data_IF_397804049033
#
_entry.id   IF_397804049033
#
_cell.length_a   1.000
_cell.length_b   1.000
_cell.length_c   1.000
_cell.angle_alpha   90.00
_cell.angle_beta   90.00
_cell.angle_gamma   90.00
#
_symmetry.space_group_name_H-M   'P 1'
#
loop_
_entity.id
_entity.type
_entity.pdbx_description
1 polymer ?
#
# COMPACT_ATOMS: atom_id res chain seq x y z
N UNK A 1 8.90 17.56 3.40
CA UNK A 1 9.18 17.75 4.86
C UNK A 1 7.88 17.39 5.96
N UNK A 2 7.84 16.71 7.18
CA UNK A 2 6.29 16.20 7.74
C UNK A 2 6.39 17.10 9.14
N UNK A 3 5.67 17.37 9.63
CA UNK A 3 5.24 18.52 10.87
C UNK A 3 3.58 18.04 12.11
N UNK A 4 3.91 17.95 13.22
CA UNK A 4 2.99 17.54 13.29
C UNK A 4 2.09 19.51 14.18
N UNK A 5 1.29 19.53 13.97
CA UNK A 5 0.90 21.09 14.81
C UNK A 5 0.02 21.04 15.39
N UNK A 6 0.49 21.40 16.78
CA UNK A 6 -0.69 21.35 17.63
C UNK A 6 -1.36 19.85 17.88
N UNK A 7 -0.70 18.47 17.71
CA UNK A 7 -1.72 17.47 17.60
C UNK A 7 -2.55 16.83 18.57
N UNK A 8 -3.69 17.19 19.29
CA UNK A 8 -4.56 16.02 19.85
C UNK A 8 -5.14 14.94 19.24
N UNK A 9 -5.36 13.44 20.07
CA UNK A 9 -6.26 12.90 19.90
C UNK A 9 -6.70 12.31 20.86
N UNK A 10 -7.96 12.33 21.28
CA UNK A 10 -8.89 11.62 21.90
C UNK A 10 -10.06 10.64 21.75
N UNK A 11 -9.74 9.56 22.29
CA UNK A 11 -10.56 8.35 22.08
C UNK A 11 -11.39 8.35 22.92
N UNK A 12 -12.43 7.06 22.85
CA UNK A 12 -13.66 7.49 24.10
C UNK A 12 -13.00 6.72 25.50
N UNK A 13 -12.05 6.08 25.42
CA UNK A 13 -11.50 5.74 26.74
C UNK A 13 -10.56 7.00 27.45
N UNK A 14 -10.36 8.05 26.82
CA UNK A 14 -10.00 9.12 26.61
C UNK A 14 -8.75 10.01 25.81
N UNK A 15 -8.08 11.08 26.49
CA UNK A 15 -7.16 11.72 25.85
C UNK A 15 -5.78 10.83 25.68
N UNK A 16 -5.50 10.90 24.67
CA UNK A 16 -3.84 10.03 24.27
C UNK A 16 -2.93 11.02 23.61
N UNK A 17 -3.34 11.96 23.54
CA UNK A 17 -2.34 13.03 22.73
C UNK A 17 -2.69 14.60 22.81
N UNK A 18 -2.32 15.51 23.50
CA UNK A 18 -2.72 16.79 23.62
C UNK A 18 -1.29 17.58 23.18
N UNK A 19 -1.73 18.41 22.62
CA UNK A 19 -0.94 19.36 21.48
C UNK A 19 0.89 19.38 21.28
N UNK A 20 0.38 18.29 20.62
CA UNK A 20 1.90 17.66 20.54
C UNK A 20 2.36 18.61 18.88
N UNK A 21 3.76 18.91 18.90
CA UNK A 21 3.95 19.85 18.03
C UNK A 21 5.52 19.13 17.71
N UNK A 22 6.31 18.62 16.94
CA UNK A 22 7.39 18.66 16.25
C UNK A 22 7.46 18.35 14.63
N UNK A 23 8.67 18.13 14.25
CA UNK A 23 8.74 17.93 12.88
C UNK A 23 9.76 17.00 12.35
N UNK A 24 9.57 16.41 11.27
CA UNK A 24 10.80 15.66 10.86
C UNK A 24 11.27 16.53 9.34
N UNK A 25 12.64 16.40 8.95
CA UNK A 25 13.10 16.98 7.94
C UNK A 25 13.81 16.12 7.04
N UNK A 26 14.04 15.93 5.72
CA UNK A 26 14.81 15.49 4.62
C UNK A 26 16.15 14.98 5.81
N UNK A 27 16.36 13.76 5.52
CA UNK A 27 17.65 12.89 6.24
C UNK A 27 17.82 12.96 7.87
N UNK A 28 16.40 13.45 8.77
CA UNK A 28 16.28 13.36 10.10
C UNK A 28 15.95 11.50 10.48
N UNK A 29 16.80 11.55 11.84
CA UNK A 29 16.08 9.70 12.26
C UNK A 29 16.04 9.84 13.16
N UNK A 30 14.76 9.97 13.63
CA UNK A 30 13.89 10.58 15.10
C UNK A 30 13.27 8.88 15.79
N UNK A 31 13.96 8.76 17.28
CA UNK A 31 13.56 7.89 18.07
C UNK A 31 12.29 8.17 18.78
N UNK A 32 11.20 7.75 19.14
CA UNK A 32 9.91 7.84 20.11
C UNK A 32 10.13 7.22 21.06
N UNK A 33 10.77 7.49 21.99
CA UNK A 33 10.67 7.19 23.53
C UNK A 33 9.83 7.60 24.94
N UNK A 34 9.09 6.84 25.11
CA UNK A 34 8.34 6.43 26.37
C UNK A 34 7.51 5.71 26.88
N UNK A 35 6.65 5.17 28.02
CA UNK A 35 6.12 4.26 28.76
C UNK A 35 5.09 3.65 27.58
N UNK A 36 4.34 2.34 27.49
CA UNK A 36 3.60 1.74 27.03
C UNK A 36 2.42 2.92 27.65
N UNK A 37 1.64 3.22 26.37
CA UNK A 37 0.39 3.90 26.42
C UNK A 37 0.55 5.48 26.33
N UNK A 38 1.93 6.34 25.86
CA UNK A 38 2.03 7.63 25.85
C UNK A 38 1.64 7.84 24.22
N UNK A 39 1.40 7.13 23.49
CA UNK A 39 0.52 7.68 22.01
C UNK A 39 1.75 7.52 21.12
N UNK A 40 2.95 6.75 21.37
CA UNK A 40 3.85 6.52 20.43
C UNK A 40 3.87 5.87 18.91
N UNK A 41 2.71 4.83 18.92
CA UNK A 41 2.22 4.64 17.98
C UNK A 41 0.75 4.89 17.55
N UNK A 42 0.12 6.06 18.14
CA UNK A 42 -0.67 7.03 17.63
C UNK A 42 -0.54 7.55 16.97
N UNK A 43 0.68 8.88 17.72
CA UNK A 43 1.40 9.51 16.41
C UNK A 43 2.01 9.21 15.26
N UNK A 44 2.32 7.90 14.96
CA UNK A 44 3.20 7.02 14.08
C UNK A 44 1.69 7.30 13.11
N UNK A 45 0.66 6.15 13.59
CA UNK A 45 -0.82 6.40 12.86
C UNK A 45 -1.36 7.11 12.39
N UNK A 46 -1.24 8.66 12.89
CA UNK A 46 -1.55 9.58 12.43
C UNK A 46 -0.75 10.16 11.59
N UNK A 47 0.43 10.08 11.44
CA UNK A 47 1.62 10.53 10.45
C UNK A 47 1.21 9.73 8.96
N UNK A 48 1.13 8.61 9.32
CA UNK A 48 0.68 6.99 8.13
C UNK A 48 -0.56 7.55 7.38
N UNK A 49 -1.61 8.42 8.32
CA UNK A 49 -2.72 8.83 7.78
C UNK A 49 -4.08 7.79 7.71
N UNK A 50 -3.49 6.71 8.69
CA UNK A 50 -4.34 5.51 9.23
C UNK A 50 -5.76 6.06 10.33
N UNK A 51 -4.99 7.24 10.90
CA UNK A 51 -6.43 8.10 11.28
C UNK A 51 -5.93 9.17 11.56
N UNK A 52 -7.29 9.92 11.50
CA UNK A 52 -7.21 11.68 11.45
C UNK A 52 -6.82 12.41 13.11
N UNK A 53 -6.10 13.27 13.51
CA UNK A 53 -6.05 13.95 14.62
C UNK A 53 -7.49 14.10 15.80
N UNK A 54 -7.99 14.53 16.30
CA UNK A 54 -9.39 14.94 16.97
C UNK A 54 -9.24 16.64 17.11
N UNK A 55 -8.09 17.32 17.28
CA UNK A 55 -7.44 18.53 16.98
C UNK A 55 -5.70 19.31 16.40
N UNK A 56 -5.76 19.81 15.89
CA UNK A 56 -4.53 20.10 15.16
C UNK A 56 -4.41 19.47 13.64
N UNK A 57 -3.16 19.19 13.57
CA UNK A 57 -3.24 19.03 11.69
C UNK A 57 -1.49 18.50 11.76
N UNK A 58 -1.33 17.12 10.31
CA UNK A 58 -0.38 16.81 10.33
C UNK A 58 0.01 17.29 9.01
N UNK A 59 0.81 17.85 8.50
CA UNK A 59 1.06 18.65 7.49
C UNK A 59 2.48 18.14 6.89
N UNK A 60 1.88 17.45 5.57
CA UNK A 60 2.64 16.92 5.13
C UNK A 60 3.05 17.95 3.15
N UNK A 61 4.46 18.32 3.48
CA UNK A 61 5.05 19.31 2.53
C UNK A 61 5.99 18.81 1.73
N UNK A 62 5.31 18.71 -0.19
CA UNK A 62 6.17 18.05 -1.03
C UNK A 62 5.64 16.65 -0.69
N UNK A 63 4.51 15.96 -1.22
CA UNK A 63 3.77 14.98 -1.23
C UNK A 63 4.83 13.14 -0.78
N UNK A 64 5.49 13.69 0.29
CA UNK A 64 6.56 12.69 1.00
C UNK A 64 5.65 10.45 0.65
N UNK A 65 6.47 10.30 0.13
CA UNK A 65 5.88 9.10 0.40
C UNK A 65 6.02 8.36 1.44
N UNK A 66 5.44 8.09 2.42
CA UNK A 66 5.21 7.56 3.75
C UNK A 66 5.06 6.12 3.63
N UNK A 67 5.98 5.52 4.45
CA UNK A 67 5.74 3.55 4.39
C UNK A 67 5.69 3.64 6.30
N UNK A 68 4.45 2.77 6.67
CA UNK A 68 4.06 2.66 8.46
C UNK A 68 4.94 0.87 8.43
N UNK A 69 5.65 0.43 8.71
CA UNK A 69 5.68 -0.79 9.69
C UNK A 69 4.80 -1.09 10.93
N UNK A 70 3.94 -1.64 10.40
CA UNK A 70 3.08 -2.33 11.85
C UNK A 70 4.17 -3.43 13.00
N UNK A 71 3.72 -3.08 14.04
CA UNK A 71 3.92 -4.44 15.45
C UNK A 71 3.58 -5.48 14.91
N UNK A 72 2.47 -5.97 14.53
CA UNK A 72 2.01 -6.79 14.09
C UNK A 72 1.62 -7.63 12.83
N UNK A 73 1.83 -8.44 11.97
CA UNK A 73 1.38 -8.14 10.65
C UNK A 73 -0.25 -9.35 10.54
N UNK A 74 -0.89 -8.96 10.20
CA UNK A 74 -2.11 -10.07 9.58
C UNK A 74 -1.82 -10.70 8.32
N UNK A 75 -1.36 -12.43 8.57
CA UNK A 75 -0.69 -12.79 7.42
C UNK A 75 -2.09 -13.94 7.41
N UNK A 76 -2.30 -13.90 6.16
CA UNK A 76 -3.47 -15.18 5.59
C UNK A 76 -2.61 -16.10 5.59
N UNK A 77 -3.14 -17.08 6.37
CA UNK A 77 -1.84 -18.54 6.88
C UNK A 77 -2.82 -19.37 5.45
N UNK A 78 -3.03 -18.75 4.39
CA UNK A 78 -3.39 -19.93 3.54
C UNK A 78 -2.43 -19.53 2.07
N UNK A 79 -1.79 -18.21 2.53
CA UNK A 79 -1.21 -18.34 1.38
C UNK A 79 0.47 -18.47 1.33
N UNK A 80 1.15 -18.31 0.08
CA UNK A 80 2.81 -18.67 0.30
C UNK A 80 3.01 -17.03 0.59
N UNK A 81 4.51 -16.74 0.92
CA UNK A 81 5.42 -16.20 1.28
C UNK A 81 5.31 -15.15 0.19
N UNK A 82 5.66 -15.59 -0.85
CA UNK A 82 5.54 -15.67 -2.60
C UNK A 82 4.41 -14.91 -3.17
N UNK A 83 2.58 -15.14 -2.38
CA UNK A 83 1.73 -14.46 -3.00
C UNK A 83 1.42 -12.96 -2.23
N UNK A 84 1.77 -13.46 -0.89
CA UNK A 84 2.08 -12.17 0.41
C UNK A 84 2.89 -11.36 -0.35
N UNK A 85 4.07 -11.51 -0.73
CA UNK A 85 4.82 -10.25 -1.56
C UNK A 85 4.34 -9.64 -2.50
N UNK A 86 3.79 -10.27 -3.77
CA UNK A 86 2.99 -10.02 -4.65
C UNK A 86 2.05 -8.78 -4.30
N UNK A 87 1.47 -8.98 -2.98
CA UNK A 87 0.54 -7.95 -2.61
C UNK A 87 1.34 -6.66 -2.36
N UNK A 88 2.33 -6.72 -2.10
CA UNK A 88 2.91 -5.61 -1.64
C UNK A 88 2.90 -4.80 -2.90
N UNK A 89 2.95 -5.11 -3.94
CA UNK A 89 2.85 -4.47 -5.81
C UNK A 89 1.19 -4.32 -6.57
N UNK A 90 0.97 -4.14 -5.61
CA UNK A 90 -1.06 -4.00 -5.40
C UNK A 90 -0.95 -4.16 -6.91
N UNK A 91 -1.48 -3.14 -7.75
CA UNK A 91 -1.69 -3.21 -9.15
C UNK A 91 -1.59 -3.80 -10.10
N UNK A 92 0.02 -3.93 -9.40
CA UNK A 92 0.79 -4.58 -10.91
C UNK A 92 0.71 -6.17 -11.03
N UNK A 93 0.65 -6.27 -9.66
CA UNK A 93 0.27 -7.98 -9.01
C UNK A 93 -1.26 -8.66 -9.58
N UNK A 94 -2.29 -7.53 -9.46
CA UNK A 94 -3.46 -7.74 -10.25
C UNK A 94 -3.56 -8.08 -11.72
N UNK A 95 -2.78 -7.06 -12.32
CA UNK A 95 -2.83 -6.87 -13.63
C UNK A 95 -1.84 -8.30 -14.11
N UNK A 96 -1.12 -9.13 -13.41
CA UNK A 96 0.14 -10.24 -13.51
C UNK A 96 -0.95 -11.47 -13.69
N UNK A 97 -1.75 -11.15 -12.66
CA UNK A 97 -2.71 -12.36 -12.52
C UNK A 97 -4.00 -12.52 -13.59
N UNK A 98 -4.63 -11.61 -13.86
CA UNK A 98 -5.14 -11.11 -15.05
C UNK A 98 -4.66 -11.82 -16.30
N UNK A 99 -3.29 -10.94 -17.08
CA UNK A 99 -2.57 -11.83 -17.78
C UNK A 99 -2.51 -13.27 -17.96
N UNK A 100 -2.21 -13.79 -16.96
CA UNK A 100 -2.65 -15.54 -16.55
C UNK A 100 -4.01 -15.91 -17.08
N UNK A 101 -4.57 -15.36 -16.00
CA UNK A 101 -6.01 -15.70 -16.80
C UNK A 101 -6.67 -15.63 -17.94
N UNK A 102 -5.90 -14.98 -18.67
CA UNK A 102 -6.39 -14.47 -19.86
C UNK A 102 -5.66 -15.78 -20.87
N UNK A 103 -4.38 -15.75 -20.80
CA UNK A 103 -3.12 -16.81 -21.31
C UNK A 103 -4.10 -18.33 -21.47
N UNK A 104 -4.45 -18.73 -20.03
CA UNK A 104 -5.26 -19.88 -19.45
C UNK A 104 -6.14 -20.03 -20.40
N UNK A 105 -7.25 -19.03 -20.49
CA UNK A 105 -8.63 -18.80 -20.95
C UNK A 105 -7.86 -19.24 -22.58
N UNK A 106 -7.23 -18.51 -23.21
CA UNK A 106 -6.54 -18.46 -24.98
C UNK A 106 -5.89 -20.21 -24.97
N UNK A 107 -5.44 -21.09 -24.09
CA UNK A 107 -5.01 -22.35 -24.45
C UNK A 107 -6.39 -23.10 -24.18
N UNK A 108 -7.49 -22.47 -23.78
CA UNK A 108 -8.80 -23.50 -23.77
C UNK A 108 -9.20 -23.93 -25.16
N UNK A 109 -9.99 -25.04 -24.97
CA UNK A 109 -10.95 -25.73 -25.94
C UNK A 109 -11.72 -24.97 -27.09
N UNK A 110 -12.36 -24.34 -25.78
CA UNK A 110 -13.38 -23.15 -26.20
C UNK A 110 -12.97 -21.62 -27.33
N UNK A 111 -11.65 -21.46 -26.95
CA UNK A 111 -10.80 -20.48 -27.67
C UNK A 111 -10.38 -20.63 -28.89
N UNK A 112 -10.10 -22.26 -28.95
CA UNK A 112 -9.81 -23.03 -30.35
C UNK A 112 -10.60 -23.36 -31.55
N UNK A 113 -12.11 -23.39 -30.75
CA UNK A 113 -13.51 -23.45 -31.51
C UNK A 113 -13.80 -21.99 -32.26
N UNK A 114 -13.74 -21.08 -31.05
CA UNK A 114 -13.92 -19.57 -31.56
C UNK A 114 -13.20 -18.42 -32.02
N UNK A 115 -13.16 -18.29 -33.18
CA UNK A 115 -11.73 -16.94 -33.43
C UNK A 115 -12.36 -16.00 -33.15
N UNK A 116 -13.57 -15.74 -33.16
CA UNK A 116 -14.32 -14.15 -32.32
C UNK A 116 -13.70 -13.78 -31.29
N UNK A 117 -13.54 -15.28 -30.29
CA UNK A 117 -13.65 -15.27 -28.82
C UNK A 117 -12.14 -15.08 -28.84
N UNK A 118 -11.32 -15.76 -29.36
CA UNK A 118 -9.77 -15.87 -29.36
C UNK A 118 -9.37 -14.32 -29.47
N UNK A 119 -9.63 -13.51 -30.81
CA UNK A 119 -9.36 -12.27 -31.16
C UNK A 119 -9.48 -11.29 -29.76
N UNK A 120 -10.77 -11.10 -28.73
CA UNK A 120 -10.83 -10.85 -27.91
C UNK A 120 -10.36 -11.10 -26.77
N UNK A 121 -9.85 -12.53 -26.64
CA UNK A 121 -8.62 -12.55 -25.66
C UNK A 121 -7.09 -12.22 -26.07
N UNK A 122 -6.74 -11.53 -27.31
CA UNK A 122 -5.91 -11.33 -27.96
C UNK A 122 -5.56 -10.13 -27.69
N UNK A 123 -6.82 -8.92 -27.85
CA UNK A 123 -6.77 -7.20 -27.29
C UNK A 123 -6.83 -7.35 -25.87
N UNK A 124 -7.70 -8.16 -25.09
CA UNK A 124 -7.40 -7.96 -23.22
C UNK A 124 -6.25 -8.48 -22.98
N UNK A 125 -5.15 -9.06 -23.69
CA UNK A 125 -3.95 -9.30 -23.11
C UNK A 125 -3.09 -8.75 -23.83
N UNK A 126 -3.45 -7.93 -24.82
CA UNK A 126 -2.15 -6.78 -25.29
C UNK A 126 -2.89 -5.31 -24.37
N UNK A 127 -4.36 -5.08 -24.09
CA UNK A 127 -4.19 -4.34 -22.82
C UNK A 127 -3.72 -4.38 -21.90
N UNK A 128 -4.02 -5.38 -21.02
CA UNK A 128 -3.39 -5.76 -19.49
C UNK A 128 -1.43 -5.78 -19.80
N UNK A 129 -1.03 -6.15 -21.03
CA UNK A 129 0.55 -6.09 -21.66
C UNK A 129 0.93 -4.45 -20.75
N UNK A 130 0.21 -3.57 -21.79
CA UNK A 130 0.59 -2.19 -21.66
C UNK A 130 0.59 -1.49 -20.66
N UNK A 131 -0.44 -2.12 -19.38
CA UNK A 131 -1.26 -1.72 -18.43
C UNK A 131 -0.03 -2.06 -17.52
N UNK A 132 0.81 -2.85 -17.47
CA UNK A 132 1.68 -3.60 -16.93
C UNK A 132 3.07 -3.11 -16.72
N UNK A 133 3.03 -2.31 -18.43
CA UNK A 133 4.73 -1.35 -18.71
C UNK A 133 4.32 -0.35 -18.16
N UNK A 134 3.02 0.38 -17.64
CA UNK A 134 2.76 1.90 -17.43
C UNK A 134 2.93 1.66 -16.20
N UNK A 135 2.68 0.57 -15.59
CA UNK A 135 3.09 0.28 -13.87
C UNK A 135 4.44 -0.21 -13.69
N UNK A 136 5.35 -0.17 -14.68
CA UNK A 136 6.99 -0.66 -14.30
C UNK A 136 6.94 -2.03 -13.44
N UNK A 137 5.70 -3.02 -14.12
CA UNK A 137 5.77 -4.34 -13.86
C UNK A 137 6.88 -5.49 -13.89
N UNK A 138 8.00 -5.21 -15.01
CA UNK A 138 9.13 -5.73 -15.13
C UNK A 138 10.18 -5.52 -14.31
N UNK A 139 10.19 -4.53 -13.66
CA UNK A 139 11.26 -4.11 -12.47
C UNK A 139 10.94 -4.94 -11.03
N UNK A 140 9.85 -5.76 -11.43
CA UNK A 140 9.19 -6.40 -9.90
C UNK A 140 9.98 -8.37 -10.16
N UNK A 141 11.15 -8.53 -11.17
CA UNK A 141 11.46 -9.58 -11.21
C UNK A 141 12.73 -10.10 -11.23
N UNK A 142 13.26 -8.12 -11.01
CA UNK A 142 14.59 -7.47 -11.55
C UNK A 142 15.13 -7.69 -9.73
N UNK A 143 14.19 -7.18 -8.73
CA UNK A 143 14.54 -6.96 -7.32
C UNK A 143 14.04 -8.30 -6.37
#
# INVERSE_FOLDING_TARGET
MLRLERVSKIYPTGEVLRDVTWEVKPGDRIGLVGVNGAGKSTQLRLIAGHEEPSGGQVVRQGEPRIAYLQQEFDVNPDRTVRQELFQAFGEAASVLNSQRNVEEAMASEQAAADPDHLDRLIQELGSLQSRFEALHGYELDAR
#
